data_IF_424359445283
#
_entry.id   IF_424359445283
#
_cell.length_a   1.000
_cell.length_b   1.000
_cell.length_c   1.000
_cell.angle_alpha   90.00
_cell.angle_beta   90.00
_cell.angle_gamma   90.00
#
_symmetry.space_group_name_H-M   'P 1'
#
loop_
_entity.id
_entity.type
_entity.pdbx_description
1 polymer ?
#
# COMPACT_ATOMS: atom_id res chain seq x y z
N UNK A 1 6.45 -1.91 -4.78
CA UNK A 1 5.07 -1.91 -4.82
C UNK A 1 5.27 -0.95 -3.20
N UNK A 2 5.76 -2.07 -2.19
CA UNK A 2 5.82 -1.23 -0.41
C UNK A 2 6.73 -0.13 -0.35
N UNK A 3 7.94 -0.11 -1.13
CA UNK A 3 8.99 1.50 -1.36
C UNK A 3 8.26 2.90 -1.98
N UNK A 4 7.55 2.36 -2.99
CA UNK A 4 7.12 3.23 -3.67
C UNK A 4 5.48 4.23 -3.10
N UNK A 5 4.71 2.83 -2.31
CA UNK A 5 3.56 3.52 -1.20
C UNK A 5 4.74 4.41 -0.02
N UNK A 6 5.75 4.04 0.65
CA UNK A 6 6.17 4.77 1.63
C UNK A 6 6.75 5.88 1.53
N UNK A 7 7.23 5.96 -0.25
CA UNK A 7 7.72 7.19 -0.76
C UNK A 7 6.45 8.49 -0.78
N UNK A 8 5.60 8.14 -1.17
CA UNK A 8 3.98 8.78 -1.49
C UNK A 8 3.27 8.97 0.09
N UNK A 9 3.48 8.07 0.83
CA UNK A 9 2.75 8.31 2.18
C UNK A 9 3.85 8.98 3.15
N UNK A 10 5.36 9.23 2.60
CA UNK A 10 5.77 10.27 3.46
C UNK A 10 5.90 11.08 2.69
N UNK A 11 5.78 12.09 1.40
CA UNK A 11 5.09 12.63 0.73
C UNK A 11 4.19 13.36 1.33
N UNK A 12 3.23 12.69 1.87
CA UNK A 12 1.76 13.23 2.72
C UNK A 12 2.05 13.23 3.68
N UNK A 13 3.18 13.12 4.74
CA UNK A 13 3.52 12.97 5.86
C UNK A 13 2.14 11.70 6.82
N UNK A 14 2.05 11.02 6.25
CA UNK A 14 0.83 9.72 6.45
C UNK A 14 2.00 8.96 7.12
N UNK A 15 1.55 8.11 8.21
CA UNK A 15 2.28 7.22 8.92
C UNK A 15 1.98 5.94 8.14
N UNK A 16 3.21 5.17 7.47
CA UNK A 16 2.94 4.02 7.06
C UNK A 16 3.64 2.88 7.90
N UNK A 17 3.16 1.89 8.40
CA UNK A 17 3.18 0.85 9.66
C UNK A 17 2.96 -0.24 9.23
N UNK A 18 4.09 -1.47 9.14
CA UNK A 18 3.55 -3.00 9.17
C UNK A 18 2.79 -3.34 10.93
N UNK A 19 1.54 -3.51 10.35
CA UNK A 19 0.71 -4.45 11.52
C UNK A 19 1.09 -5.69 11.67
N UNK A 20 1.13 -6.85 10.63
CA UNK A 20 1.14 -8.42 11.04
C UNK A 20 1.34 -8.67 9.32
N UNK A 21 2.45 -9.87 9.62
CA UNK A 21 2.47 -10.69 8.04
C UNK A 21 1.78 -12.24 8.72
N UNK A 22 1.17 -12.92 8.01
CA UNK A 22 0.08 -13.98 8.15
C UNK A 22 0.17 -14.34 6.44
N UNK A 23 1.59 -15.75 6.92
CA UNK A 23 1.99 -16.36 5.88
C UNK A 23 2.22 -15.58 4.45
N UNK A 24 1.95 -15.62 2.97
CA UNK A 24 1.89 -14.90 2.05
C UNK A 24 1.59 -13.66 1.78
N UNK A 25 0.93 -12.91 2.84
CA UNK A 25 0.14 -11.43 2.69
C UNK A 25 0.92 -10.76 4.13
N UNK A 26 1.24 -9.48 4.22
CA UNK A 26 1.61 -8.71 5.26
C UNK A 26 0.26 -7.53 4.98
N UNK A 27 -0.59 -7.14 6.40
CA UNK A 27 -0.96 -6.09 6.86
C UNK A 27 0.05 -4.91 7.38
N UNK A 28 -0.68 -4.21 6.73
CA UNK A 28 -0.03 -2.77 6.91
C UNK A 28 -0.92 -1.53 6.82
N UNK A 29 -0.84 -0.63 7.64
CA UNK A 29 -1.69 0.50 7.73
C UNK A 29 -0.82 1.98 7.02
N UNK A 30 -1.90 2.62 6.45
CA UNK A 30 -1.44 4.08 5.86
C UNK A 30 -2.19 4.80 6.14
N UNK A 31 -1.62 6.12 7.40
CA UNK A 31 -2.78 6.45 7.82
C UNK A 31 -3.58 6.28 8.45
N UNK A 32 -4.89 5.79 8.32
CA UNK A 32 -6.30 5.54 8.59
C UNK A 32 -6.28 4.30 7.97
N UNK A 33 -6.10 4.31 6.78
CA UNK A 33 -6.11 3.00 5.77
C UNK A 33 -5.55 1.92 6.35
N UNK A 34 -6.20 0.45 6.37
CA UNK A 34 -5.32 -0.58 6.38
C UNK A 34 -5.92 -1.40 4.96
N UNK A 35 -4.38 -1.56 4.52
CA UNK A 35 -4.24 -2.12 3.27
C UNK A 35 -3.42 -4.05 3.53
N UNK A 36 -4.01 -4.90 2.47
CA UNK A 36 -3.44 -6.05 2.68
C UNK A 36 -2.40 -5.89 1.34
N UNK A 37 -0.93 -5.79 1.62
CA UNK A 37 -0.17 -5.95 0.17
C UNK A 37 0.30 -7.44 0.34
N UNK A 38 0.08 -8.65 -0.52
CA UNK A 38 0.33 -9.70 -0.80
C UNK A 38 2.16 -10.08 -1.20
N UNK A 39 3.01 -10.92 -0.44
CA UNK A 39 3.97 -10.87 -0.20
C UNK A 39 4.91 -12.41 -1.33
N UNK A 40 4.57 -11.52 -2.56
CA UNK A 40 4.75 -12.40 -3.71
C UNK A 40 5.45 -11.72 -4.91
N UNK A 41 6.15 -12.15 -5.35
CA UNK A 41 7.88 -12.02 -6.18
C UNK A 41 6.69 -11.81 -7.57
N UNK A 42 5.91 -11.94 -7.63
CA UNK A 42 5.13 -11.94 -9.31
C UNK A 42 3.72 -10.96 -8.12
N UNK A 43 2.85 -10.36 -8.24
CA UNK A 43 1.72 -9.49 -8.34
C UNK A 43 1.17 -8.96 -9.39
N UNK A 44 -0.18 -9.76 -9.59
CA UNK A 44 -0.65 -9.01 -11.28
C UNK A 44 -1.13 -7.63 -10.84
N UNK A 45 -0.49 -7.11 -11.92
CA UNK A 45 -0.37 -5.77 -12.18
C UNK A 45 -2.34 -5.31 -11.54
N UNK A 46 -3.34 -5.98 -12.11
CA UNK A 46 -4.71 -5.57 -11.55
C UNK A 46 -4.99 -5.13 -9.99
N UNK A 47 -4.11 -6.24 -9.75
CA UNK A 47 -4.29 -6.73 -7.73
C UNK A 47 -3.57 -5.26 -7.36
N UNK A 48 -2.13 -4.80 -7.91
CA UNK A 48 -1.19 -3.79 -7.69
C UNK A 48 -1.87 -2.69 -7.72
N UNK A 49 -3.03 -2.44 -8.75
CA UNK A 49 -3.60 -1.18 -9.08
C UNK A 49 -4.77 -1.30 -8.13
N UNK A 50 -5.22 -2.46 -7.49
CA UNK A 50 -6.96 -2.20 -6.78
C UNK A 50 -6.03 -1.80 -5.80
N UNK A 51 -4.96 -2.46 -5.12
CA UNK A 51 -4.28 -1.77 -3.82
C UNK A 51 -3.85 -0.25 -3.44
N UNK A 52 -3.42 -0.28 -4.95
CA UNK A 52 -2.84 1.54 -5.11
C UNK A 52 -4.18 2.57 -5.50
N UNK A 53 -5.36 1.96 -5.64
CA UNK A 53 -6.46 2.54 -5.61
C UNK A 53 -7.31 2.71 -4.32
N UNK A 54 -7.74 1.72 -3.64
CA UNK A 54 -7.51 2.11 -1.99
C UNK A 54 -6.96 2.78 -1.34
N UNK A 55 -5.75 3.17 -1.87
CA UNK A 55 -4.94 3.69 -0.98
C UNK A 55 -5.02 5.74 -1.19
N UNK A 56 -5.84 5.71 -2.38
CA UNK A 56 -6.36 7.17 -3.08
C UNK A 56 -6.77 8.02 -2.10
N UNK A 57 -7.74 7.21 -1.13
CA UNK A 57 -7.73 7.92 0.17
C UNK A 57 -7.21 8.85 0.61
N UNK A 58 -6.15 7.95 1.03
CA UNK A 58 -5.21 8.88 1.67
C UNK A 58 -4.24 9.68 0.98
N UNK A 59 -3.57 8.91 0.02
CA UNK A 59 -2.48 9.31 -1.00
C UNK A 59 -2.57 10.06 -2.15
N UNK A 60 -3.78 10.19 -2.37
CA UNK A 60 -4.65 11.31 -3.33
C UNK A 60 -4.80 10.22 -4.24
N UNK A 61 -5.64 10.81 -5.61
CA UNK A 61 -5.99 10.03 -6.75
C UNK A 61 -5.43 9.80 -7.86
N UNK A 62 -4.57 8.92 -8.08
CA UNK A 62 -3.63 8.37 -8.98
C UNK A 62 -2.17 8.57 -8.86
N UNK A 63 -1.80 8.71 -7.71
CA UNK A 63 -0.41 8.77 -6.49
C UNK A 63 0.39 7.75 -6.84
N UNK A 64 0.15 6.83 -7.76
CA UNK A 64 0.89 5.82 -8.23
C UNK A 64 1.20 5.60 -9.69
N UNK A 65 0.73 6.21 -10.69
CA UNK A 65 1.04 6.86 -11.66
C UNK A 65 2.39 7.39 -11.90
#
# INVERSE_FOLDING_TARGET
>A
MIKKIREAARGKALPFHKKRRKGSHEYWTCGFTPVVIPHHREINEITAESICKQLEDELGEGWWR
#
